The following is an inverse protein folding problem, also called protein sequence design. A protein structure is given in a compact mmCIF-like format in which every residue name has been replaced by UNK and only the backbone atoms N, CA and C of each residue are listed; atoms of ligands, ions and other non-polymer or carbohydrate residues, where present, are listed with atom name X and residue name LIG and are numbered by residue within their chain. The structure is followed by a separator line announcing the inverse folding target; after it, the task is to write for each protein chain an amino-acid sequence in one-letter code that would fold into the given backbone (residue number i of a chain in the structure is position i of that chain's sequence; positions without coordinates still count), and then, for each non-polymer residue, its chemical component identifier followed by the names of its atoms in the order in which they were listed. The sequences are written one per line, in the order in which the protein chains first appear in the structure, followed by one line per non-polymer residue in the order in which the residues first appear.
data_IF_613846690076
#
_entry.id   IF_613846690076
#
_cell.length_a   1.000
_cell.length_b   1.000
_cell.length_c   1.000
_cell.angle_alpha   90.00
_cell.angle_beta   90.00
_cell.angle_gamma   90.00
#
_symmetry.space_group_name_H-M   'P 1'
#
loop_
_entity.id
_entity.type
_entity.pdbx_description
1 polymer ?
#
# COMPACT_ATOMS: atom_id res chain seq x y z
N UNK A 1 17.62 18.66 8.81
CA UNK A 1 16.76 18.18 10.26
C UNK A 1 15.47 18.69 10.55
N UNK A 2 15.69 20.63 9.92
CA UNK A 2 14.47 21.32 9.94
C UNK A 2 13.76 20.86 9.38
N UNK A 3 14.27 20.90 7.26
CA UNK A 3 13.33 20.62 6.64
C UNK A 3 12.28 19.41 6.77
N UNK A 4 12.82 18.08 7.03
CA UNK A 4 12.25 16.70 7.17
C UNK A 4 10.74 17.28 8.22
N UNK A 5 10.68 18.03 9.46
CA UNK A 5 9.78 18.37 9.85
C UNK A 5 8.26 18.94 9.24
N UNK A 6 8.93 20.11 8.56
CA UNK A 6 8.03 21.55 7.66
C UNK A 6 7.44 20.39 6.43
N UNK A 7 8.67 19.63 5.82
CA UNK A 7 7.71 19.09 4.94
C UNK A 7 6.78 17.74 4.86
N UNK A 8 6.93 17.34 6.11
CA UNK A 8 6.28 15.86 7.04
C UNK A 8 4.58 16.61 6.96
N UNK A 9 4.74 18.14 7.94
CA UNK A 9 3.70 18.72 7.83
C UNK A 9 3.08 19.25 6.72
N UNK A 10 3.79 19.82 5.63
CA UNK A 10 3.18 19.74 4.52
C UNK A 10 2.48 18.93 3.93
N UNK A 11 3.10 17.66 3.82
CA UNK A 11 2.88 16.55 3.01
C UNK A 11 1.32 15.54 4.00
N UNK A 12 1.46 16.20 5.33
CA UNK A 12 -0.19 15.21 6.02
C UNK A 12 -1.05 16.67 5.58
N UNK A 13 -0.85 17.51 5.85
CA UNK A 13 -2.08 19.00 5.50
C UNK A 13 -2.57 19.13 4.02
N UNK A 14 -1.71 18.54 3.66
CA UNK A 14 -1.87 18.64 1.92
C UNK A 14 -3.22 17.85 1.44
N UNK A 15 -4.08 18.25 0.84
CA UNK A 15 -5.28 17.93 0.59
C UNK A 15 -5.16 17.88 -1.11
N UNK A 16 -4.25 18.63 -2.23
CA UNK A 16 -3.79 18.67 -3.26
C UNK A 16 -2.22 17.60 -3.38
N UNK A 17 -2.26 16.72 -4.98
CA UNK A 17 -1.75 15.73 -5.53
C UNK A 17 -0.31 16.29 -5.47
N UNK A 18 0.36 15.96 -5.15
CA UNK A 18 1.94 16.81 -5.36
C UNK A 18 1.98 16.33 -7.27
N UNK A 19 2.54 17.56 -7.96
CA UNK A 19 3.43 17.34 -8.97
C UNK A 19 4.20 16.32 -9.16
N UNK A 20 4.55 15.71 -10.17
CA UNK A 20 5.80 14.91 -10.34
C UNK A 20 7.34 15.15 -9.98
N UNK A 21 7.31 16.37 -10.35
CA UNK A 21 8.72 17.54 -10.11
C UNK A 21 8.73 17.42 -8.39
N UNK A 22 7.24 17.86 -7.89
CA UNK A 22 7.27 18.14 -6.18
C UNK A 22 7.96 16.58 -5.58
N UNK A 23 6.98 15.57 -6.05
CA UNK A 23 7.65 14.12 -5.53
C UNK A 23 9.25 13.55 -5.90
N UNK A 24 9.17 14.09 -7.14
CA UNK A 24 11.04 13.59 -7.22
C UNK A 24 11.74 14.52 -6.27
N UNK A 25 11.52 15.46 -5.84
CA UNK A 25 12.70 16.71 -5.17
C UNK A 25 12.42 15.89 -3.91
N UNK A 26 11.46 15.06 -2.85
CA UNK A 26 11.45 14.76 -1.84
C UNK A 26 12.21 13.57 -1.59
N UNK A 27 12.76 13.26 0.19
CA UNK A 27 13.31 11.96 0.43
C UNK A 27 12.74 10.71 0.27
N UNK A 28 13.53 9.71 0.43
CA UNK A 28 13.10 8.55 0.65
C UNK A 28 12.24 8.50 2.03
N UNK A 29 11.96 8.82 2.92
CA UNK A 29 11.10 8.98 3.81
C UNK A 29 9.79 10.13 3.73
N UNK A 30 10.25 11.14 3.10
CA UNK A 30 8.78 11.84 2.74
C UNK A 30 8.26 11.39 1.60
N UNK A 31 8.82 10.48 0.71
CA UNK A 31 7.96 9.57 -0.24
C UNK A 31 7.20 8.44 -0.11
N UNK A 32 7.86 7.64 1.03
CA UNK A 32 7.18 6.69 2.04
C UNK A 32 6.09 7.54 2.64
N UNK A 33 6.02 8.79 3.07
CA UNK A 33 5.06 9.05 4.22
C UNK A 33 4.11 9.13 3.09
N UNK A 34 4.07 10.20 2.13
CA UNK A 34 3.09 10.29 0.81
C UNK A 34 2.45 9.17 0.42
N UNK A 35 3.01 8.46 -0.10
CA UNK A 35 2.85 6.82 -0.45
C UNK A 35 1.87 6.02 0.31
N UNK A 36 2.36 5.88 1.62
CA UNK A 36 1.46 5.49 2.75
C UNK A 36 0.35 6.27 2.70
N UNK A 37 -0.08 7.35 3.14
CA UNK A 37 -0.98 8.18 3.24
C UNK A 37 -1.86 7.69 1.83
N UNK A 38 -1.62 7.90 0.52
CA UNK A 38 -2.08 7.52 -0.70
C UNK A 38 -2.74 6.07 -0.46
N UNK A 39 -2.34 5.07 0.19
CA UNK A 39 -2.18 3.77 0.30
C UNK A 39 -3.89 3.71 1.32
N UNK A 40 -3.12 4.30 2.50
CA UNK A 40 -4.36 4.31 3.49
C UNK A 40 -6.13 4.69 2.97
N UNK A 41 -6.00 5.84 2.07
CA UNK A 41 -6.71 6.46 1.44
C UNK A 41 -7.38 5.41 0.18
N UNK A 42 -6.40 5.00 -0.40
CA UNK A 42 -7.02 4.02 -1.56
C UNK A 42 -7.99 2.36 -0.56
N UNK A 43 -7.05 2.07 0.31
CA UNK A 43 -7.78 1.13 1.10
C UNK A 43 -8.94 1.27 1.67
N UNK A 44 -9.43 2.70 2.02
CA UNK A 44 -10.53 3.27 2.86
C UNK A 44 -11.60 3.05 1.65
N UNK A 45 -11.19 3.70 0.30
CA UNK A 45 -11.87 3.60 -0.84
C UNK A 45 -12.49 2.02 -1.33
N UNK A 46 -11.25 1.58 -1.25
CA UNK A 46 -11.61 -0.06 -1.71
C UNK A 46 -12.41 -0.73 -0.75
N UNK A 47 -12.06 -0.25 0.64
CA UNK A 47 -13.34 -1.15 1.55
C UNK A 47 -14.62 -0.85 1.22
N UNK A 48 -14.93 0.69 0.50
CA UNK A 48 -16.76 0.94 0.70
C UNK A 48 -16.70 0.18 -0.92
N UNK A 49 -15.96 0.17 -1.67
CA UNK A 49 -16.22 -0.97 -3.27
C UNK A 49 -16.37 -2.32 -2.94
N UNK A 50 -15.57 -2.75 -1.61
CA UNK A 50 -15.37 -4.33 -1.52
C UNK A 50 -17.38 -4.77 -0.93
N UNK A 51 -17.29 -3.82 0.33
CA UNK A 51 -19.01 -3.76 0.76
C UNK A 51 -19.67 -3.87 -0.22
N UNK A 52 -19.82 -2.80 -1.12
CA UNK A 52 -20.47 -2.47 -2.08
C UNK A 52 -20.86 -4.34 -3.56
N UNK A 53 -19.94 -4.73 -3.49
CA UNK A 53 -19.47 -6.10 -3.78
C UNK A 53 -20.02 -7.29 -3.26
N UNK A 54 -20.84 -6.97 -2.10
CA UNK A 54 -20.81 -7.76 -0.87
C UNK A 54 -20.02 -8.75 -0.26
N UNK A 55 -18.69 -8.42 0.16
CA UNK A 55 -17.71 -8.71 0.81
C UNK A 55 -17.93 -8.25 2.02
N UNK A 56 -17.87 -9.51 2.97
CA UNK A 56 -18.53 -9.56 4.90
C UNK A 56 -17.14 -9.81 5.38
N UNK A 57 -15.73 -10.29 4.67
CA UNK A 57 -14.88 -10.22 5.31
C UNK A 57 -14.04 -9.51 4.66
N UNK A 58 -13.33 -8.46 5.36
CA UNK A 58 -12.41 -7.61 4.63
C UNK A 58 -10.87 -7.65 4.91
N UNK A 59 -10.69 -8.82 5.68
CA UNK A 59 -9.50 -8.83 6.44
C UNK A 59 -9.05 -10.36 5.11
N UNK A 60 -9.80 -11.09 5.03
CA UNK A 60 -9.61 -12.03 3.67
C UNK A 60 -9.43 -11.80 2.69
N UNK A 61 -10.51 -10.43 2.00
CA UNK A 61 -10.29 -9.79 0.69
C UNK A 61 -8.96 -8.93 0.82
N UNK A 62 -8.67 -8.50 1.72
CA UNK A 62 -7.53 -7.43 1.22
C UNK A 62 -5.74 -8.90 1.50
N UNK A 63 -6.37 -9.85 1.71
CA UNK A 63 -5.29 -11.02 2.40
C UNK A 63 -4.90 -11.64 0.59
N UNK A 64 -6.32 -11.91 0.10
CA UNK A 64 -6.33 -12.18 -1.48
C UNK A 64 -5.67 -11.47 -2.38
N UNK A 65 -6.02 -10.27 -2.26
CA UNK A 65 -4.77 -8.92 -2.95
C UNK A 65 -3.10 -9.12 -2.17
N UNK A 66 -2.80 -9.00 -1.19
CA UNK A 66 -1.43 -9.55 -0.42
C UNK A 66 -1.24 -11.23 -1.35
N UNK A 67 -1.96 -11.98 -1.06
CA UNK A 67 -1.19 -13.29 -1.84
C UNK A 67 -0.88 -13.00 -2.99
N UNK A 68 -1.73 -12.87 -4.29
CA UNK A 68 -1.50 -11.98 -5.41
C UNK A 68 0.13 -11.75 -5.52
N UNK A 69 -0.29 -10.25 -5.03
CA UNK A 69 1.06 -9.29 -4.87
C UNK A 69 2.43 -10.06 -4.44
N UNK A 70 2.51 -10.79 -3.53
CA UNK A 70 3.52 -11.15 -2.83
C UNK A 70 3.74 -12.78 -2.73
N UNK A 71 3.60 -13.25 -4.11
CA UNK A 71 3.41 -14.64 -4.00
C UNK A 71 2.68 -15.81 -2.83
N UNK A 72 1.90 -15.61 -2.48
CA UNK A 72 1.14 -16.60 -1.26
C UNK A 72 1.23 -15.59 0.37
N UNK A 73 1.99 -14.71 0.50
CA UNK A 73 1.84 -14.57 1.56
C UNK A 73 0.95 -13.22 1.83
N UNK A 74 0.17 -14.12 3.29
CA UNK A 74 -0.93 -12.76 3.64
C UNK A 74 -0.51 -11.87 4.20
N UNK A 75 -1.46 -10.55 4.76
CA UNK A 75 -0.47 -9.31 5.36
C UNK A 75 -0.17 -9.90 7.32
N UNK A 76 -0.19 -11.24 7.73
CA UNK A 76 0.28 -11.60 8.51
C UNK A 76 1.61 -12.49 8.12
N UNK A 77 1.90 -13.24 7.35
CA UNK A 77 3.44 -13.55 6.66
C UNK A 77 4.24 -12.37 6.99
N UNK A 78 3.93 -11.36 6.11
CA UNK A 78 4.27 -10.10 5.62
C UNK A 78 4.64 -9.64 6.73
N UNK A 79 4.12 -9.12 7.48
CA UNK A 79 4.11 -8.63 9.40
C UNK A 79 5.68 -9.85 10.13
N UNK A 80 5.11 -11.16 10.09
CA UNK A 80 6.30 -12.12 10.96
C UNK A 80 7.35 -12.09 10.03
N UNK A 81 7.57 -12.00 8.58
CA UNK A 81 8.61 -12.26 8.10
C UNK A 81 10.02 -10.54 8.27
N UNK A 82 8.89 -9.56 8.51
CA UNK A 82 9.48 -8.05 8.53
C UNK A 82 9.86 -7.78 10.29
N UNK A 83 9.27 -9.39 11.01
CA UNK A 83 9.72 -9.28 12.48
C UNK A 83 8.72 -7.68 13.59
N UNK A 84 8.00 -7.65 12.94
CA UNK A 84 7.30 -6.64 13.64
C UNK A 84 6.92 -6.83 14.47
N UNK A 85 6.97 -5.66 15.79
CA UNK A 85 6.10 -5.75 16.90
C UNK A 85 4.89 -5.65 17.06
N UNK A 86 4.01 -6.43 17.98
CA UNK A 86 2.63 -5.49 18.16
C UNK A 86 2.11 -4.79 18.39
N UNK A 87 1.23 -4.25 17.39
CA UNK A 87 0.51 -2.69 16.83
C UNK A 87 1.76 -2.03 15.74
N UNK A 88 2.55 -2.51 15.34
CA UNK A 88 3.38 -1.93 14.52
C UNK A 88 2.74 -2.32 13.18
N UNK A 89 2.38 -1.30 11.84
CA UNK A 89 1.76 -1.34 10.75
C UNK A 89 2.95 -1.73 9.79
N UNK A 90 2.19 -2.82 8.49
CA UNK A 90 3.17 -3.24 7.76
C UNK A 90 3.63 -2.24 6.93
N UNK A 91 2.85 -1.20 6.47
CA UNK A 91 2.75 -0.09 5.52
C UNK A 91 3.61 1.12 6.16
N UNK A 92 4.20 1.19 7.49
CA UNK A 92 4.67 1.90 7.95
C UNK A 92 6.53 1.59 7.50
N UNK A 93 6.53 0.21 7.37
CA UNK A 93 7.80 -0.33 7.39
C UNK A 93 7.88 -0.82 5.76
N UNK A 94 7.71 -0.11 4.55
CA UNK A 94 7.60 -0.41 3.50
C UNK A 94 8.57 0.64 3.02
N UNK A 95 9.05 0.43 1.85
CA UNK A 95 9.76 1.27 1.24
C UNK A 95 8.73 2.55 0.04
N UNK A 96 9.19 3.50 -0.17
CA UNK A 96 8.10 3.97 -1.34
C UNK A 96 8.10 3.07 -2.25
N UNK A 97 8.97 2.56 -3.46
CA UNK A 97 8.39 1.91 -4.10
C UNK A 97 7.50 0.74 -3.54
N UNK A 98 7.86 -0.19 -3.07
CA UNK A 98 6.73 -1.41 -2.34
C UNK A 98 5.24 -0.21 -1.72
N UNK A 99 4.91 0.70 -1.41
CA UNK A 99 4.18 1.40 -1.49
C UNK A 99 3.42 1.97 -2.61
N UNK A 100 4.13 2.07 -3.72
CA UNK A 100 3.88 2.38 -4.78
C UNK A 100 2.95 0.90 -5.80
N UNK A 101 3.49 -0.19 -5.53
CA UNK A 101 3.27 -1.14 -5.96
C UNK A 101 1.74 -1.69 -5.62
N UNK A 102 1.74 -1.19 -3.99
CA UNK A 102 -0.03 -1.71 -3.68
C UNK A 102 -0.68 -0.91 -3.82
N UNK A 103 -0.12 0.43 -4.15
CA UNK A 103 -1.28 1.75 -4.69
C UNK A 103 -1.77 1.07 -5.77
N UNK A 104 -0.92 0.95 -6.96
CA UNK A 104 -1.22 0.56 -8.08
C UNK A 104 -2.39 -1.07 -8.27
N UNK A 105 -1.93 -2.16 -7.23
CA UNK A 105 -2.79 -3.08 -7.11
C UNK A 105 -3.99 -2.73 -6.61
N UNK A 106 -4.26 -1.85 -5.61
CA UNK A 106 -5.25 -1.14 -4.96
C UNK A 106 -6.52 -0.29 -6.25
N UNK A 107 -5.94 0.59 -6.91
CA UNK A 107 -6.25 1.35 -7.97
C UNK A 107 -6.82 0.12 -8.80
N UNK A 108 -6.41 -0.73 -8.92
CA UNK A 108 -6.75 -1.72 -10.32
C UNK A 108 -7.88 -2.35 -9.82
N UNK A 109 -8.17 -2.90 -8.88
CA UNK A 109 -8.82 -3.81 -7.84
C UNK A 109 -10.45 -2.77 -7.57
N UNK A 110 -9.93 -1.44 -7.55
CA UNK A 110 -11.23 -1.02 -7.35
C UNK A 110 -12.37 -0.62 -8.38
N UNK A 111 -11.17 0.09 -9.45
CA UNK A 111 -11.85 0.23 -10.54
C UNK A 111 -12.50 -1.37 -11.62
N UNK A 112 -11.73 -2.24 -11.11
CA UNK A 112 -12.27 -3.47 -11.78
C UNK A 112 -13.91 -3.78 -11.35
N UNK A 113 -13.58 -4.05 -9.62
CA UNK A 113 -14.79 -4.49 -9.11
C UNK A 113 -16.21 -3.53 -9.66
N UNK A 114 -15.39 -2.30 -9.85
CA UNK A 114 -17.35 -1.23 -10.33
C UNK A 114 -17.43 -1.76 -11.58
N UNK A 115 -16.15 -1.72 -12.60
CA UNK A 115 -16.53 -2.25 -14.12
C UNK A 115 -17.50 -3.31 -14.15
N UNK A 116 -17.15 -4.33 -13.39
CA UNK A 116 -17.73 -5.65 -13.82
C UNK A 116 -18.43 -6.37 -12.97
N UNK A 117 -19.32 -4.72 -12.27
CA UNK A 117 -20.44 -5.37 -11.21
C UNK A 117 -19.92 -6.68 -10.34
N UNK A 118 -19.42 -6.64 -9.61
CA UNK A 118 -19.13 -8.08 -9.13
C UNK A 118 -19.87 -7.69 -7.92
N UNK A 119 -20.55 -9.09 -7.59
CA UNK A 119 -21.31 -9.09 -6.54
C UNK A 119 -21.89 -9.86 -5.61
N UNK A 120 -20.36 -10.42 -5.61
CA UNK A 120 -20.40 -11.50 -4.30
C UNK A 120 -18.55 -11.61 -3.72
N UNK A 121 -18.74 -11.91 -2.31
CA UNK A 121 -17.28 -11.99 -2.01
C UNK A 121 -16.58 -13.02 -2.74
N UNK A 122 -17.00 -14.13 -3.15
CA UNK A 122 -15.70 -15.09 -4.10
C UNK A 122 -15.30 -15.07 -4.87
N UNK A 123 -16.16 -14.15 -5.89
CA UNK A 123 -15.71 -13.52 -6.72
C UNK A 123 -14.88 -12.20 -6.56
N UNK A 124 -15.08 -11.13 -5.86
CA UNK A 124 -14.72 -9.92 -5.28
C UNK A 124 -13.22 -10.64 -5.19
N UNK A 125 -13.36 -11.66 -3.96
CA UNK A 125 -11.43 -12.37 -3.56
C UNK A 125 -10.75 -12.99 -4.74
N UNK A 126 -11.29 -13.85 -5.65
CA UNK A 126 -10.71 -14.46 -6.85
C UNK A 126 -10.57 -13.10 -7.43
N UNK A 127 -11.07 -11.91 -7.84
CA UNK A 127 -10.57 -11.07 -8.90
C UNK A 127 -9.44 -10.42 -8.22
N UNK A 128 -9.58 -10.15 -6.79
CA UNK A 128 -8.20 -9.22 -6.03
C UNK A 128 -6.95 -10.23 -6.04
N UNK A 129 -7.32 -11.51 -5.58
CA UNK A 129 -6.08 -12.42 -6.35
C UNK A 129 -5.14 -12.03 -7.44
N UNK A 130 -5.92 -12.52 -8.32
CA UNK A 130 -5.56 -12.16 -9.80
C UNK A 130 -5.01 -11.05 -10.12
N UNK A 131 -5.50 -10.25 -9.72
CA UNK A 131 -5.43 -8.62 -10.02
C UNK A 131 -3.83 -8.02 -9.25
N UNK A 132 -3.41 -8.56 -8.27
CA UNK A 132 -2.24 -9.00 -7.43
C UNK A 132 -1.08 -9.90 -8.71
N UNK A 133 -1.61 -10.57 -8.76
CA UNK A 133 -0.93 -12.11 -9.86
C UNK A 133 -0.60 -11.34 -10.83
N UNK A 134 -1.21 -10.60 -11.52
CA UNK A 134 -0.94 -9.68 -12.51
C UNK A 134 -0.39 -8.45 -12.17
N UNK A 135 -0.33 -7.52 -11.48
CA UNK A 135 0.53 -6.57 -11.20
C UNK A 135 2.24 -7.12 -10.90
N UNK A 136 1.99 -8.17 -10.08
CA UNK A 136 3.27 -9.03 -9.59
C UNK A 136 3.78 -9.33 -11.13
N UNK A 137 3.13 -9.93 -12.07
CA UNK A 137 3.75 -10.42 -13.36
C UNK A 137 4.60 -9.38 -14.16
N UNK A 138 3.73 -7.98 -14.16
CA UNK A 138 4.24 -6.67 -14.67
C UNK A 138 5.41 -5.97 -14.20
N UNK A 139 5.59 -6.17 -12.78
CA UNK A 139 6.94 -5.40 -12.18
C UNK A 139 8.12 -6.71 -12.73
N UNK A 140 7.43 -7.64 -12.63
CA UNK A 140 8.56 -9.11 -13.42
C UNK A 140 9.22 -8.43 -14.69
N UNK A 141 8.13 -8.33 -15.70
CA UNK A 141 8.65 -8.06 -17.33
C UNK A 141 9.05 -6.45 -17.50
N UNK A 142 9.00 -5.80 -16.26
CA UNK A 142 9.65 -4.92 -16.41
C UNK A 142 10.72 -4.44 -16.17
N UNK A 143 11.31 -5.65 -15.45
CA UNK A 143 12.44 -6.15 -15.13
C UNK A 143 12.63 -5.23 -13.33
N UNK A 144 11.84 -4.68 -12.99
CA UNK A 144 11.75 -4.85 -11.53
C UNK A 144 12.04 -5.56 -10.29
N UNK A 145 12.03 -5.02 -9.05
CA UNK A 145 12.39 -5.78 -7.86
C UNK A 145 11.07 -6.39 -7.46
N UNK A 146 10.72 -7.84 -7.02
CA UNK A 146 9.72 -8.47 -6.44
C UNK A 146 9.20 -7.70 -5.21
N UNK A 147 8.12 -7.24 -4.77
CA UNK A 147 7.80 -6.58 -3.68
C UNK A 147 8.26 -7.32 -2.74
N UNK A 148 8.68 -8.78 -2.41
CA UNK A 148 9.34 -9.30 -1.27
C UNK A 148 10.60 -9.23 -1.23
N UNK A 149 10.96 -8.87 -2.29
CA UNK A 149 12.56 -8.79 -2.17
C UNK A 149 13.11 -7.17 -2.19
N UNK A 150 12.02 -6.15 -1.74
CA UNK A 150 12.36 -4.71 -1.57
C UNK A 150 12.89 -4.54 -0.29
N UNK A 151 13.55 -3.57 0.17
CA UNK A 151 14.74 -3.45 1.39
C UNK A 151 13.13 -3.15 2.01
N UNK A 152 13.85 -3.75 3.75
CA UNK A 152 13.04 -2.75 5.03
C UNK A 152 13.68 -2.02 5.28
N UNK A 153 13.15 -0.70 5.32
CA UNK A 153 13.81 0.72 5.97
C UNK A 153 14.05 0.52 7.40
N UNK A 154 14.95 1.32 7.93
CA UNK A 154 15.81 1.20 9.43
C UNK A 154 14.65 2.09 10.13
N UNK A 155 13.70 2.21 9.96
CA UNK A 155 13.02 3.02 10.63
C UNK A 155 11.35 3.29 10.38
N UNK A 156 10.50 2.84 10.71
CA UNK A 156 8.87 2.56 10.85
C UNK A 156 8.68 4.57 10.90
N UNK A 157 7.39 4.54 10.04
CA UNK A 157 6.82 6.38 9.42
C UNK A 157 6.33 6.44 11.33
N UNK A 158 5.94 5.46 11.71
CA UNK A 158 5.38 5.91 13.00
C UNK A 158 6.65 6.10 14.29
N UNK A 159 7.74 5.86 13.98
CA UNK A 159 9.08 6.33 14.87
C UNK A 159 9.49 7.35 14.50
N UNK A 160 9.83 7.75 13.38
CA UNK A 160 9.63 8.91 12.40
C UNK A 160 8.82 10.03 12.61
N UNK A 161 7.72 9.99 12.89
CA UNK A 161 6.47 10.83 13.19
C UNK A 161 6.67 11.10 14.64
N UNK A 162 7.26 10.18 15.52
CA UNK A 162 7.89 10.36 17.08
C UNK A 162 8.65 11.50 17.06
N UNK A 163 9.87 11.53 16.63
CA UNK A 163 10.92 11.95 16.26
C UNK A 163 10.90 13.50 16.17
N UNK A 164 10.21 13.69 15.40
CA UNK A 164 9.35 15.32 14.75
C UNK A 164 8.47 15.86 15.42
N UNK A 165 7.85 15.26 16.56
CA UNK A 165 6.83 16.41 17.12
C UNK A 165 7.61 16.61 18.53
N UNK A 166 8.80 15.83 18.53
CA UNK A 166 9.93 16.39 20.04
C UNK A 166 10.70 17.39 19.61
#
# INVERSE_FOLDING_TARGET
MVALGQTYFAIQTRKQKLSEKEFNNLTEDEKRLYRRNQTRKGNYNLNQTAVNSEVKDLARFHNAGYKGLYNGETAADIFKRKKLRYREDILDNMVSEKLADNIFRIVQIDTKLKRDNVDNEYAANSVHYEVGKKVRNSIKRLGGTMPGNLPIPDKSLKKLEKETKK
#
